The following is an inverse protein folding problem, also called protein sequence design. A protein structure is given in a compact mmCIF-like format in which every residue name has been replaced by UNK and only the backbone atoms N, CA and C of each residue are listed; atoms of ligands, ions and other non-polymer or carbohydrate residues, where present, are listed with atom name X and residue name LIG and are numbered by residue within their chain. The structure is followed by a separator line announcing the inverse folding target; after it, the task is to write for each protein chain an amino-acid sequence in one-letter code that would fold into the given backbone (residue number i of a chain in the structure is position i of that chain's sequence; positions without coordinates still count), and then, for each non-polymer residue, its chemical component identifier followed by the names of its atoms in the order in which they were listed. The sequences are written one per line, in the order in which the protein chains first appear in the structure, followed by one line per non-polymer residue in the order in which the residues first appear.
data_IF_756569083769
#
_entry.id   IF_756569083769
#
_cell.length_a   1.000
_cell.length_b   1.000
_cell.length_c   1.000
_cell.angle_alpha   90.00
_cell.angle_beta   90.00
_cell.angle_gamma   90.00
#
_symmetry.space_group_name_H-M   'P 1'
#
loop_
_entity.id
_entity.type
_entity.pdbx_description
1 polymer ?
#
# COMPACT_ATOMS: atom_id res chain seq x y z
N UNK A 1 -1.03 -15.13 14.09
CA UNK A 1 0.11 -15.54 14.95
C UNK A 1 1.09 -15.85 14.73
N UNK A 2 0.84 -17.28 14.80
CA UNK A 2 1.85 -18.20 14.72
C UNK A 2 2.74 -18.03 13.23
N UNK A 3 2.33 -17.95 12.53
CA UNK A 3 3.25 -17.24 11.52
C UNK A 3 4.46 -16.39 11.86
N UNK A 4 3.84 -15.23 12.56
CA UNK A 4 4.66 -14.30 13.07
C UNK A 4 6.01 -14.93 14.30
N UNK A 5 5.35 -15.90 15.12
CA UNK A 5 6.76 -16.38 15.87
C UNK A 5 7.63 -17.16 14.68
N UNK A 6 7.13 -17.95 13.94
CA UNK A 6 7.69 -18.75 12.42
C UNK A 6 8.54 -17.89 12.29
N UNK A 7 8.58 -17.15 11.63
CA UNK A 7 9.09 -15.88 10.97
C UNK A 7 10.23 -15.18 11.74
N UNK A 8 9.85 -14.83 13.09
CA UNK A 8 11.11 -14.15 13.79
C UNK A 8 12.11 -15.45 13.70
N UNK A 9 11.75 -16.71 14.58
CA UNK A 9 12.46 -17.94 14.56
C UNK A 9 13.47 -17.92 13.21
N UNK A 10 13.07 -18.09 12.23
CA UNK A 10 13.80 -18.24 10.81
C UNK A 10 14.44 -17.08 10.48
N UNK A 11 14.23 -15.86 10.91
CA UNK A 11 14.85 -14.58 11.53
C UNK A 11 16.20 -14.51 12.30
N UNK A 12 16.26 -16.16 12.97
CA UNK A 12 17.46 -15.97 13.92
C UNK A 12 17.03 -15.82 15.70
N UNK A 13 15.54 -15.52 15.74
CA UNK A 13 15.47 -15.02 17.35
C UNK A 13 14.82 -16.47 18.17
N UNK A 14 15.61 -17.06 18.19
CA UNK A 14 15.25 -18.09 18.95
C UNK A 14 14.87 -18.75 20.42
N UNK A 15 15.06 -17.52 21.27
CA UNK A 15 14.07 -17.58 22.23
C UNK A 15 12.50 -17.13 21.87
N UNK A 16 12.06 -16.93 20.82
CA UNK A 16 10.69 -16.78 20.76
C UNK A 16 10.10 -18.57 20.41
N UNK A 17 9.10 -18.83 21.50
CA UNK A 17 8.67 -19.89 21.64
C UNK A 17 7.36 -19.97 21.76
N UNK A 18 6.44 -21.23 21.98
CA UNK A 18 5.47 -21.02 22.42
C UNK A 18 4.86 -20.25 23.07
N UNK A 19 3.43 -19.83 22.91
CA UNK A 19 2.94 -19.07 23.76
C UNK A 19 0.90 -18.73 23.93
N UNK A 20 0.62 -18.49 24.60
CA UNK A 20 -0.74 -17.75 25.31
C UNK A 20 -0.94 -16.46 24.38
N UNK A 21 -2.47 -16.52 23.69
CA UNK A 21 -2.62 -15.01 22.80
C UNK A 21 -4.16 -15.06 23.06
N UNK A 22 -4.53 -13.51 23.51
CA UNK A 22 -5.66 -13.18 23.39
C UNK A 22 -5.55 -12.09 22.76
N UNK A 23 -6.69 -11.69 21.67
CA UNK A 23 -6.81 -10.56 20.80
C UNK A 23 -8.01 -10.10 21.28
N UNK A 24 -8.39 -8.63 21.19
CA UNK A 24 -9.20 -7.71 21.23
C UNK A 24 -9.03 -6.74 20.24
N UNK A 25 -9.95 -6.34 19.42
CA UNK A 25 -9.44 -5.54 18.02
C UNK A 25 -11.27 -4.46 18.01
N UNK A 26 -10.84 -3.45 17.57
CA UNK A 26 -11.62 -2.50 17.20
C UNK A 26 -11.53 -2.47 15.45
N UNK A 27 -10.34 -3.06 15.00
CA UNK A 27 -10.64 -3.24 13.40
C UNK A 27 -11.22 -4.01 12.87
N UNK A 28 -12.20 -3.82 12.28
CA UNK A 28 -13.64 -4.74 11.79
C UNK A 28 -12.47 -6.06 10.48
N UNK A 29 -13.39 -7.09 10.64
CA UNK A 29 -12.49 -8.10 9.60
C UNK A 29 -12.87 -7.61 8.06
N UNK A 30 -12.33 -8.07 7.24
CA UNK A 30 -12.51 -7.75 5.77
C UNK A 30 -13.49 -6.33 5.25
N UNK A 31 -13.15 -5.52 6.38
CA UNK A 31 -13.35 -4.42 5.74
C UNK A 31 -12.63 -3.06 5.16
N UNK A 32 -11.80 -3.57 4.67
CA UNK A 32 -10.53 -2.82 3.77
C UNK A 32 -9.70 -2.58 4.77
N UNK A 33 -9.66 -1.86 6.24
CA UNK A 33 -8.92 -1.72 7.19
C UNK A 33 -7.47 -2.27 7.71
N UNK A 34 -7.34 -3.07 6.87
CA UNK A 34 -5.43 -3.86 6.65
C UNK A 34 -5.75 -4.70 8.11
N UNK A 35 -7.18 -5.30 9.12
CA UNK A 35 -7.19 -6.25 10.02
C UNK A 35 -6.49 -7.08 10.13
N UNK A 36 -5.64 -7.86 9.14
CA UNK A 36 -3.92 -8.80 8.71
C UNK A 36 -3.13 -8.07 9.65
N UNK A 37 -2.63 -6.77 8.89
CA UNK A 37 -1.53 -6.26 9.20
C UNK A 37 -1.66 -5.81 10.68
N UNK A 38 -3.06 -5.25 11.40
CA UNK A 38 -3.14 -5.08 12.51
C UNK A 38 -2.77 -6.44 13.63
N UNK A 39 -3.15 -7.22 13.06
CA UNK A 39 -3.12 -8.57 14.20
C UNK A 39 -1.40 -9.11 13.91
N UNK A 40 -0.90 -9.00 12.55
CA UNK A 40 0.73 -9.43 12.36
C UNK A 40 1.51 -8.65 13.32
N UNK A 41 0.79 -7.15 12.86
CA UNK A 41 1.99 -6.02 13.33
C UNK A 41 1.47 -5.97 14.97
N UNK A 42 0.60 -6.33 15.92
CA UNK A 42 0.35 -6.73 17.55
C UNK A 42 1.54 -7.66 18.21
N UNK A 43 1.11 -8.93 17.12
CA UNK A 43 1.48 -10.22 17.33
C UNK A 43 3.30 -9.73 17.40
N UNK A 44 3.93 -9.64 16.57
CA UNK A 44 4.79 -8.86 16.50
C UNK A 44 5.73 -8.25 17.65
N UNK A 45 4.70 -7.12 18.03
CA UNK A 45 5.39 -6.05 19.02
C UNK A 45 5.27 -7.09 20.33
N UNK A 46 4.38 -8.04 20.35
CA UNK A 46 3.53 -8.00 21.97
C UNK A 46 4.80 -9.75 22.06
N UNK A 47 5.27 -10.36 21.28
CA UNK A 47 6.66 -11.18 20.86
C UNK A 47 7.83 -10.61 21.06
N UNK A 48 7.81 -9.27 20.64
CA UNK A 48 8.85 -8.17 20.95
C UNK A 48 9.25 -7.84 22.63
N UNK A 49 8.50 -7.48 23.03
CA UNK A 49 8.20 -7.29 24.39
C UNK A 49 8.55 -8.16 25.39
N UNK A 50 7.51 -9.92 25.32
CA UNK A 50 7.44 -10.78 26.07
C UNK A 50 8.79 -11.55 26.51
N UNK A 51 9.54 -11.34 25.14
CA UNK A 51 10.73 -12.04 24.98
C UNK A 51 12.19 -11.02 25.13
N UNK A 52 11.54 -10.08 25.28
CA UNK A 52 12.86 -9.02 25.67
C UNK A 52 13.48 -8.47 24.44
N UNK A 53 13.11 -8.67 23.40
CA UNK A 53 14.29 -8.40 21.88
C UNK A 53 14.30 -6.99 21.68
N UNK A 54 13.96 -5.97 22.05
CA UNK A 54 13.98 -4.46 22.07
C UNK A 54 13.80 -4.01 20.92
N UNK A 55 13.51 -4.89 19.68
CA UNK A 55 13.01 -4.00 18.15
C UNK A 55 12.25 -3.28 18.07
N UNK A 56 11.06 -3.31 19.20
CA UNK A 56 10.04 -1.97 18.78
C UNK A 56 10.65 -0.55 19.12
N UNK A 57 11.65 -0.40 20.05
CA UNK A 57 11.93 0.52 20.14
C UNK A 57 12.51 1.48 19.06
N UNK A 58 13.04 0.82 18.09
CA UNK A 58 13.68 1.63 17.06
C UNK A 58 12.96 1.59 15.72
N UNK A 59 12.96 2.50 14.81
CA UNK A 59 12.84 2.57 13.37
C UNK A 59 13.42 0.70 12.40
N UNK A 60 14.59 0.88 13.04
CA UNK A 60 15.45 -0.16 11.93
C UNK A 60 15.24 -1.29 12.91
N UNK A 61 14.85 -1.57 14.20
CA UNK A 61 14.02 -2.96 14.70
C UNK A 61 12.74 -2.77 14.06
N UNK A 62 12.02 -1.89 14.33
CA UNK A 62 10.43 -2.12 13.73
C UNK A 62 10.09 -2.54 12.31
N UNK A 63 11.56 -2.34 11.44
CA UNK A 63 11.88 -2.79 9.81
C UNK A 63 11.97 -4.58 10.23
N UNK A 64 12.59 -5.24 10.71
CA UNK A 64 12.96 -6.15 11.20
C UNK A 64 11.26 -6.80 11.75
N UNK A 65 10.77 -6.65 12.35
CA UNK A 65 9.70 -6.75 13.06
C UNK A 65 8.27 -7.19 12.08
N UNK A 66 8.65 -5.78 10.97
CA UNK A 66 7.43 -5.89 9.60
C UNK A 66 7.69 -6.73 8.80
N UNK A 67 9.16 -7.11 8.66
CA UNK A 67 9.59 -7.86 7.74
C UNK A 67 8.97 -9.62 8.16
N UNK A 68 9.35 -9.96 9.75
CA UNK A 68 8.20 -10.76 10.28
C UNK A 68 6.81 -10.94 10.07
N UNK A 69 5.97 -9.92 10.03
CA UNK A 69 4.82 -9.70 9.63
C UNK A 69 4.41 -9.94 8.36
N UNK A 70 4.98 -9.29 7.20
CA UNK A 70 5.20 -9.77 5.81
C UNK A 70 5.33 -10.96 5.61
N UNK A 71 6.50 -11.29 5.68
CA UNK A 71 6.67 -13.10 6.02
C UNK A 71 5.57 -14.08 6.44
N UNK A 72 5.23 -13.77 7.79
CA UNK A 72 4.15 -14.52 8.35
C UNK A 72 2.70 -14.70 7.26
N UNK A 73 2.40 -13.27 6.68
CA UNK A 73 1.22 -13.36 5.90
C UNK A 73 1.72 -13.96 4.40
N UNK A 74 2.60 -13.47 4.06
CA UNK A 74 3.16 -13.98 2.53
C UNK A 74 2.98 -15.85 2.31
N UNK A 75 3.89 -16.08 3.43
CA UNK A 75 4.76 -17.78 3.41
C UNK A 75 3.80 -18.59 3.86
N UNK A 76 2.33 -17.98 4.93
CA UNK A 76 2.14 -18.93 5.83
C UNK A 76 0.12 -18.76 5.91
N UNK A 77 -0.42 -17.26 5.40
CA UNK A 77 -1.07 -17.41 5.05
C UNK A 77 -1.47 -17.34 3.52
N UNK A 78 -0.56 -17.01 2.83
CA UNK A 78 -0.43 -16.87 1.44
C UNK A 78 -1.06 -15.60 0.61
N UNK A 79 -1.19 -14.67 1.71
CA UNK A 79 -1.54 -13.16 0.82
C UNK A 79 -0.39 -12.82 0.15
N UNK A 80 -0.56 -12.21 -1.09
CA UNK A 80 0.72 -11.44 -1.47
C UNK A 80 1.05 -9.97 -0.77
N UNK A 81 1.32 -9.37 0.29
CA UNK A 81 1.34 -8.32 0.60
C UNK A 81 2.74 -7.60 0.00
N UNK A 82 2.79 -6.52 -0.34
CA UNK A 82 3.58 -5.94 -0.57
C UNK A 82 3.94 -4.74 0.92
N UNK A 83 3.58 -4.86 2.15
CA UNK A 83 4.24 -4.36 3.09
C UNK A 83 3.49 -2.85 3.52
N UNK A 84 2.81 -2.14 2.46
CA UNK A 84 2.16 -1.07 2.68
C UNK A 84 1.62 -0.63 4.22
N UNK A 85 0.59 -1.87 4.60
CA UNK A 85 -0.14 -1.47 5.60
C UNK A 85 0.45 -2.04 6.71
N UNK A 86 2.07 -2.83 7.18
CA UNK A 86 2.71 -3.43 7.87
C UNK A 86 3.55 -2.00 8.32
N UNK A 87 3.93 -1.53 7.30
CA UNK A 87 4.67 -0.03 7.81
C UNK A 87 3.86 0.95 8.47
N UNK A 88 2.82 1.51 7.30
CA UNK A 88 2.33 2.26 7.90
C UNK A 88 1.06 2.18 9.75
N UNK A 89 0.84 0.36 10.14
CA UNK A 89 0.97 0.36 11.77
C UNK A 89 2.22 0.22 12.17
N UNK A 90 3.68 0.13 11.95
CA UNK A 90 4.23 0.07 12.92
C UNK A 90 5.52 1.82 12.73
N UNK A 91 4.88 2.18 11.60
CA UNK A 91 6.04 3.49 11.35
C UNK A 91 5.21 4.76 11.46
N UNK A 92 4.20 4.80 11.05
CA UNK A 92 3.63 5.67 11.01
C UNK A 92 3.56 6.76 12.29
N UNK A 93 3.36 7.73 11.87
CA UNK A 93 3.60 8.94 13.55
C UNK A 93 2.12 10.17 13.71
N UNK A 94 2.06 10.34 14.28
CA UNK A 94 0.55 10.98 14.79
C UNK A 94 0.68 12.25 14.05
N UNK A 95 -0.37 12.53 13.73
CA UNK A 95 -0.42 13.79 12.27
C UNK A 95 0.19 13.59 11.28
N UNK A 96 0.88 12.30 10.90
CA UNK A 96 0.97 11.95 9.71
C UNK A 96 0.60 11.21 8.78
N UNK A 97 0.58 10.99 7.66
CA UNK A 97 0.16 10.30 6.55
C UNK A 97 1.77 9.27 6.07
N UNK A 98 1.88 7.71 6.06
CA UNK A 98 3.48 7.53 5.64
C UNK A 98 3.47 7.29 4.24
N UNK A 99 4.52 7.91 3.53
CA UNK A 99 4.58 7.88 2.42
C UNK A 99 5.52 6.53 1.90
N UNK A 100 5.57 5.52 1.44
CA UNK A 100 6.61 4.31 1.14
C UNK A 100 6.73 4.37 -0.19
N UNK A 101 7.85 4.01 -0.75
CA UNK A 101 8.70 4.04 -1.89
C UNK A 101 8.74 2.57 -2.50
N UNK A 102 8.22 1.79 -2.85
CA UNK A 102 8.46 0.39 -2.93
C UNK A 102 9.58 0.29 -4.07
N UNK A 103 10.95 1.10 -4.59
CA UNK A 103 11.69 1.06 -5.33
C UNK A 103 12.73 0.32 -4.55
N UNK A 104 13.27 -1.32 -5.11
CA UNK A 104 13.95 -2.30 -4.93
C UNK A 104 15.42 -1.53 -4.30
N UNK A 105 16.07 -0.27 -4.98
CA UNK A 105 17.05 0.25 -5.20
C UNK A 105 17.27 0.64 -3.26
N UNK A 106 16.36 1.14 -2.67
CA UNK A 106 15.96 1.71 -1.79
C UNK A 106 16.09 0.60 -0.80
N UNK A 107 16.70 1.23 0.61
CA UNK A 107 16.83 0.18 1.79
C UNK A 107 15.65 0.08 2.67
N UNK A 108 15.16 -0.26 3.32
CA UNK A 108 13.81 -0.81 4.15
C UNK A 108 13.81 0.73 5.10
N UNK A 109 14.83 1.41 5.50
CA UNK A 109 14.91 2.74 6.68
C UNK A 109 14.57 3.69 5.62
N UNK A 110 15.26 3.26 4.00
CA UNK A 110 15.25 4.93 3.21
C UNK A 110 13.85 5.22 2.34
N UNK A 111 13.16 4.03 2.61
CA UNK A 111 11.53 3.63 1.61
C UNK A 111 10.68 4.15 2.12
N UNK A 112 10.41 4.74 3.11
CA UNK A 112 9.75 5.19 4.37
C UNK A 112 9.82 6.99 4.47
N UNK A 113 9.16 7.57 4.41
CA UNK A 113 8.77 8.97 4.78
C UNK A 113 7.78 9.93 4.97
N UNK A 114 7.42 10.33 6.60
CA UNK A 114 6.37 10.96 7.09
C UNK A 114 6.16 12.32 6.50
N UNK A 115 4.45 12.44 5.86
CA UNK A 115 4.08 12.99 5.10
C UNK A 115 3.32 13.48 6.49
N UNK A 116 3.20 15.29 6.67
CA UNK A 116 2.29 15.86 7.55
C UNK A 116 1.03 15.93 7.25
N UNK A 117 0.44 15.28 7.44
CA UNK A 117 -1.59 15.11 7.31
C UNK A 117 -2.40 15.52 8.06
N UNK A 118 -2.53 16.87 8.84
CA UNK A 118 -3.33 17.41 9.71
C UNK A 118 -4.16 18.24 9.17
N UNK A 119 -5.60 17.59 9.18
CA UNK A 119 -6.71 17.15 8.72
C UNK A 119 -7.59 18.74 9.13
N UNK A 120 -7.11 18.76 10.59
CA UNK A 120 -7.98 19.76 11.70
C UNK A 120 -7.28 21.27 11.11
N UNK A 121 -6.56 21.45 10.39
CA UNK A 121 -6.03 22.74 10.36
C UNK A 121 -6.39 23.01 8.80
N UNK A 122 -7.13 22.35 7.75
CA UNK A 122 -7.57 22.17 7.23
C UNK A 122 -9.45 22.80 7.18
N UNK A 123 -10.16 22.25 8.47
CA UNK A 123 -11.28 21.83 9.31
C UNK A 123 -12.18 20.32 8.11
N UNK A 124 -11.38 19.48 8.20
CA UNK A 124 -11.17 18.22 7.18
C UNK A 124 -11.29 17.34 8.66
N UNK A 125 -12.09 15.96 8.12
CA UNK A 125 -11.96 15.19 8.51
C UNK A 125 -11.88 13.81 8.04
N UNK A 126 -12.04 12.71 8.65
CA UNK A 126 -11.40 11.23 7.44
C UNK A 126 -12.82 10.72 8.02
N UNK A 127 -13.56 10.13 6.81
CA UNK A 127 -14.86 9.44 7.08
C UNK A 127 -14.73 7.81 6.85
N UNK A 128 -14.95 6.97 7.47
CA UNK A 128 -14.96 5.99 6.75
C UNK A 128 -16.03 5.25 7.03
N UNK A 129 -16.44 4.76 5.43
CA UNK A 129 -17.55 4.12 5.23
C UNK A 129 -17.26 2.56 4.79
N UNK A 130 -18.17 1.84 5.51
CA UNK A 130 -17.79 0.17 4.92
C UNK A 130 -19.32 0.02 4.25
N UNK A 131 -18.81 -0.12 3.19
CA UNK A 131 -20.07 -0.45 1.98
C UNK A 131 -20.56 -2.23 2.15
N UNK A 132 -19.86 -2.58 3.52
CA UNK A 132 -20.28 -4.09 3.04
C UNK A 132 -19.79 -4.70 2.16
N UNK A 133 -19.22 -4.63 1.21
CA UNK A 133 -18.74 -5.61 0.09
C UNK A 133 -17.55 -6.43 0.21
N UNK A 134 -18.16 -8.13 0.12
CA UNK A 134 -17.28 -9.14 0.53
C UNK A 134 -16.00 -8.81 -0.26
N UNK A 135 -14.82 -8.76 0.44
CA UNK A 135 -13.80 -8.69 0.33
C UNK A 135 -13.00 -9.56 0.55
N UNK A 136 -12.48 -10.79 -0.18
CA UNK A 136 -11.79 -11.86 -0.70
C UNK A 136 -10.46 -12.08 -0.69
N UNK A 137 -9.31 -11.85 0.14
CA UNK A 137 -7.99 -11.45 -0.17
C UNK A 137 -7.09 -12.70 -1.06
N UNK A 138 -7.83 -13.94 -0.95
CA UNK A 138 -7.54 -15.23 -1.54
C UNK A 138 -8.12 -15.43 -3.20
N UNK A 139 -8.89 -14.40 -3.75
CA UNK A 139 -9.61 -14.77 -5.07
C UNK A 139 -8.50 -14.48 -6.36
N UNK A 140 -6.71 -14.45 -6.31
CA UNK A 140 -6.00 -14.41 -7.08
C UNK A 140 -5.91 -13.42 -8.13
N UNK A 141 -6.57 -12.36 -7.69
CA UNK A 141 -6.87 -11.09 -8.29
C UNK A 141 -5.19 -10.29 -8.35
N UNK A 142 -5.33 -10.00 -7.27
CA UNK A 142 -4.17 -9.22 -6.73
C UNK A 142 -2.96 -10.12 -7.39
N UNK A 143 -3.24 -11.22 -7.37
CA UNK A 143 -1.37 -12.08 -7.80
C UNK A 143 -1.40 -11.55 -9.58
N UNK A 144 -2.43 -11.86 -10.38
CA UNK A 144 -2.96 -11.42 -11.54
C UNK A 144 -2.78 -10.55 -11.86
N UNK A 145 -2.94 -9.62 -11.71
CA UNK A 145 -2.67 -7.73 -11.75
C UNK A 145 -1.01 -7.58 -11.83
N UNK A 146 -0.62 -8.39 -10.60
CA UNK A 146 1.04 -8.05 -10.28
C UNK A 146 1.53 -9.09 -11.46
N UNK A 147 1.06 -10.20 -11.80
CA UNK A 147 2.02 -10.66 -12.66
C UNK A 147 1.51 -10.61 -14.39
N UNK A 148 0.87 -9.26 -14.86
CA UNK A 148 0.47 -8.60 -15.90
C UNK A 148 1.45 -7.38 -15.84
N UNK A 149 1.37 -6.48 -14.47
CA UNK A 149 2.94 -5.41 -14.47
C UNK A 149 4.03 -6.39 -14.69
N UNK A 150 4.78 -7.22 -14.06
CA UNK A 150 5.71 -7.61 -14.40
C UNK A 150 5.83 -8.24 -15.71
N UNK A 151 4.66 -8.79 -16.86
CA UNK A 151 5.05 -9.09 -17.48
C UNK A 151 5.26 -7.99 -18.81
N UNK A 152 4.66 -7.00 -18.50
CA UNK A 152 4.86 -5.35 -19.15
C UNK A 152 6.06 -4.76 -18.70
N UNK A 153 6.31 -5.03 -17.76
CA UNK A 153 8.06 -4.77 -17.68
C UNK A 153 9.00 -5.82 -18.78
N UNK A 154 9.04 -6.69 -18.59
CA UNK A 154 9.72 -7.56 -19.27
C UNK A 154 9.29 -7.21 -20.84
N UNK A 155 8.35 -6.92 -21.61
CA UNK A 155 7.90 -6.13 -22.81
C UNK A 155 8.75 -5.36 -22.85
N UNK A 156 8.53 -4.26 -22.27
CA UNK A 156 8.81 -2.87 -22.12
C UNK A 156 10.89 -2.97 -21.88
N UNK A 157 11.19 -3.87 -21.72
CA UNK A 157 12.92 -4.21 -21.61
C UNK A 157 13.41 -3.61 -20.19
N UNK A 158 12.23 -3.73 -19.26
CA UNK A 158 12.85 -3.07 -17.85
C UNK A 158 12.82 -3.73 -16.54
N UNK A 159 13.48 -3.45 -15.18
CA UNK A 159 13.52 -4.35 -14.28
C UNK A 159 11.84 -4.12 -13.69
N UNK A 160 11.05 -3.06 -13.96
CA UNK A 160 9.94 -2.75 -13.19
C UNK A 160 9.56 -1.60 -13.91
N UNK A 161 7.88 -1.23 -13.50
CA UNK A 161 7.25 -0.17 -14.51
C UNK A 161 7.73 0.85 -13.30
N UNK A 162 8.58 1.15 -12.54
CA UNK A 162 9.26 2.75 -11.67
C UNK A 162 10.04 3.05 -12.42
N UNK A 163 11.00 2.46 -13.20
CA UNK A 163 11.87 2.73 -14.44
C UNK A 163 11.38 3.53 -15.56
N UNK A 164 10.16 3.32 -16.22
CA UNK A 164 9.27 3.63 -16.67
C UNK A 164 8.68 5.33 -16.36
N UNK A 165 8.11 4.87 -15.43
CA UNK A 165 7.34 5.52 -14.49
C UNK A 165 7.92 6.98 -14.39
N UNK A 166 9.27 6.83 -13.86
CA UNK A 166 10.99 7.50 -13.67
C UNK A 166 11.38 8.32 -15.09
N UNK A 167 11.19 7.80 -15.93
CA UNK A 167 11.13 8.26 -17.50
C UNK A 167 10.70 8.98 -17.68
N UNK A 168 9.17 8.59 -17.83
CA UNK A 168 8.14 9.60 -18.55
C UNK A 168 8.13 10.80 -17.41
N UNK A 169 8.31 10.85 -15.76
CA UNK A 169 8.40 12.10 -15.70
C UNK A 169 9.69 12.96 -15.42
N UNK A 170 10.91 12.72 -16.23
CA UNK A 170 11.90 13.48 -16.70
C UNK A 170 11.48 13.85 -18.04
N UNK A 171 10.69 13.38 -19.14
CA UNK A 171 10.53 13.82 -20.23
C UNK A 171 9.92 14.99 -20.56
N UNK A 172 10.11 15.67 -21.81
CA UNK A 172 9.57 16.94 -21.97
C UNK A 172 8.36 17.05 -21.91
N UNK A 173 7.72 16.16 -22.87
CA UNK A 173 6.30 15.90 -22.63
C UNK A 173 5.86 14.69 -21.86
N UNK A 174 5.06 14.24 -20.75
CA UNK A 174 5.02 13.03 -20.04
C UNK A 174 3.71 12.32 -20.43
N UNK A 175 2.70 13.12 -21.26
CA UNK A 175 1.95 12.42 -21.75
C UNK A 175 1.95 11.62 -23.03
N UNK A 176 2.63 12.58 -24.04
CA UNK A 176 3.39 11.53 -25.12
C UNK A 176 4.01 10.85 -25.07
N UNK A 177 4.86 10.78 -23.50
CA UNK A 177 6.00 9.59 -23.71
C UNK A 177 4.47 8.47 -22.90
N UNK A 178 4.04 8.44 -22.30
CA UNK A 178 3.17 7.57 -21.90
C UNK A 178 2.72 6.95 -23.05
N UNK A 179 2.01 7.42 -23.78
CA UNK A 179 1.31 7.32 -25.39
C UNK A 179 2.30 6.14 -25.90
N UNK A 180 4.02 6.40 -26.24
CA UNK A 180 4.13 5.85 -26.79
C UNK A 180 4.71 4.57 -26.44
N UNK A 181 4.75 5.01 -24.73
CA UNK A 181 4.88 3.61 -23.80
C UNK A 181 4.39 2.33 -24.16
N UNK A 182 2.58 2.53 -24.13
CA UNK A 182 1.71 2.31 -24.02
C UNK A 182 1.55 1.41 -25.66
N UNK A 183 1.79 2.35 -26.53
CA UNK A 183 1.50 1.88 -27.66
C UNK A 183 2.99 0.81 -28.14
N UNK A 184 3.62 0.36 -27.63
CA UNK A 184 4.04 -0.56 -27.09
C UNK A 184 3.87 -1.74 -26.69
N UNK A 185 2.83 -1.80 -26.31
CA UNK A 185 2.29 -2.89 -25.38
C UNK A 185 0.97 -3.49 -27.13
N UNK A 186 0.75 -5.02 -26.65
CA UNK A 186 -0.43 -5.16 -27.84
C UNK A 186 -1.44 -5.49 -27.16
N UNK A 187 -1.81 -6.11 -25.71
CA UNK A 187 -2.68 -6.28 -24.98
C UNK A 187 -3.36 -4.77 -24.31
N UNK A 188 -4.42 -4.65 -24.37
CA UNK A 188 -5.19 -3.82 -23.89
C UNK A 188 -5.48 -3.58 -22.72
N UNK A 189 -5.85 -5.18 -22.07
CA UNK A 189 -5.38 -5.06 -20.25
C UNK A 189 -4.31 -4.59 -20.23
N UNK A 190 -3.45 -4.89 -20.58
CA UNK A 190 -1.88 -4.81 -19.94
C UNK A 190 -1.83 -3.71 -20.06
N UNK A 191 -2.21 -2.54 -20.75
CA UNK A 191 -2.07 -1.56 -21.39
C UNK A 191 -3.16 -0.57 -20.48
N UNK A 192 -4.09 -0.87 -19.74
CA UNK A 192 -4.42 -0.39 -18.41
C UNK A 192 -3.91 -0.47 -17.33
N UNK A 193 -3.59 -1.15 -16.83
CA UNK A 193 -2.43 -2.15 -16.06
C UNK A 193 -1.59 -1.01 -15.82
N UNK A 194 -0.95 -1.00 -17.25
CA UNK A 194 0.28 -0.39 -16.92
C UNK A 194 0.49 1.78 -16.79
N UNK A 195 -1.08 2.07 -17.36
CA UNK A 195 -0.97 2.97 -17.04
C UNK A 195 -1.92 3.55 -15.78
N UNK A 196 -2.59 2.56 -15.26
CA UNK A 196 -2.83 2.89 -14.21
C UNK A 196 -1.24 3.47 -13.27
N UNK A 197 -0.29 2.60 -13.70
CA UNK A 197 0.39 2.20 -12.21
C UNK A 197 1.36 3.49 -12.56
N UNK A 198 1.85 3.93 -13.44
CA UNK A 198 2.53 4.94 -13.72
C UNK A 198 1.77 6.38 -13.51
N UNK A 199 0.33 6.43 -13.90
CA UNK A 199 -0.21 7.68 -13.09
C UNK A 199 -0.63 7.52 -11.84
N UNK A 200 -0.64 6.45 -11.03
CA UNK A 200 -0.66 6.46 -9.54
C UNK A 200 0.65 6.61 -9.04
N UNK A 201 1.83 6.51 -9.71
CA UNK A 201 2.98 7.05 -9.48
C UNK A 201 3.18 8.43 -9.07
N UNK A 202 3.07 8.87 -10.05
CA UNK A 202 2.66 10.46 -10.53
C UNK A 202 1.72 11.19 -9.58
N UNK A 203 1.19 10.57 -9.22
CA UNK A 203 -0.71 10.86 -8.59
C UNK A 203 0.03 11.21 -7.03
N UNK A 204 0.65 10.31 -6.57
CA UNK A 204 0.90 9.86 -5.18
C UNK A 204 1.77 11.28 -4.99
N UNK A 205 3.08 11.69 -5.75
CA UNK A 205 3.70 12.80 -6.05
C UNK A 205 3.15 14.24 -6.06
N UNK A 206 1.85 14.25 -6.89
CA UNK A 206 1.33 15.46 -7.05
C UNK A 206 0.76 15.96 -5.88
N UNK A 207 -0.11 14.36 -5.12
CA UNK A 207 -0.70 15.15 -3.84
C UNK A 207 0.08 15.11 -2.91
N UNK A 208 0.88 14.04 -2.18
CA UNK A 208 1.97 15.07 -1.30
C UNK A 208 2.41 16.59 -1.56
N UNK A 209 2.38 17.09 -2.85
CA UNK A 209 3.00 18.32 -2.80
C UNK A 209 1.96 19.21 -2.85
N UNK A 210 0.56 18.96 -3.40
CA UNK A 210 -0.80 19.61 -3.03
C UNK A 210 -1.12 19.82 -1.77
N UNK A 211 -0.93 18.56 -0.87
CA UNK A 211 -1.38 18.43 0.50
C UNK A 211 -0.11 19.68 1.38
N UNK A 212 1.39 19.49 0.94
CA UNK A 212 1.95 20.03 2.01
C UNK A 212 1.98 21.81 1.27
N UNK A 213 1.08 21.83 0.52
CA UNK A 213 1.15 23.72 -0.23
C UNK A 213 -0.48 24.04 0.64
N UNK A 214 -1.14 22.85 0.89
CA UNK A 214 -2.11 23.37 1.26
C UNK A 214 -3.77 23.62 0.23
N UNK A 215 -2.96 22.81 -0.88
CA UNK A 215 -4.08 23.27 -2.10
C UNK A 215 -4.90 21.76 -1.48
N UNK A 216 -6.09 22.15 -0.83
CA UNK A 216 -6.76 20.87 -0.76
C UNK A 216 -7.76 20.42 -1.68
N UNK A 217 -8.60 21.82 -2.52
CA UNK A 217 -9.22 21.10 -3.73
C UNK A 217 -8.13 20.38 -4.69
N UNK A 218 -6.78 20.92 -4.94
CA UNK A 218 -6.25 19.65 -5.81
C UNK A 218 -5.75 18.27 -5.15
N UNK A 219 -5.96 18.20 -4.19
CA UNK A 219 -5.64 17.08 -3.15
C UNK A 219 -7.08 16.06 -3.77
N UNK A 220 -8.01 16.58 -3.52
CA UNK A 220 -9.37 16.13 -3.33
C UNK A 220 -9.62 15.90 -5.12
N UNK A 221 -9.37 16.56 -6.12
CA UNK A 221 -9.31 16.11 -7.77
C UNK A 221 -8.09 15.26 -7.71
N UNK A 222 -7.40 15.26 -7.45
CA UNK A 222 -6.26 13.48 -7.31
C UNK A 222 -7.15 12.36 -6.64
N UNK A 223 -7.60 12.93 -5.42
CA UNK A 223 -8.37 11.58 -5.02
C UNK A 223 -9.49 11.12 -6.21
N UNK A 224 -10.16 11.88 -6.27
CA UNK A 224 -11.11 11.34 -7.11
C UNK A 224 -10.79 10.68 -8.92
N UNK A 225 -9.47 11.74 -9.48
CA UNK A 225 -8.79 10.65 -10.20
C UNK A 225 -8.01 9.08 -10.02
N UNK A 226 -7.24 9.08 -8.58
CA UNK A 226 -7.16 7.91 -8.57
C UNK A 226 -8.00 6.91 -8.50
N UNK A 227 -9.47 7.30 -7.80
CA UNK A 227 -10.56 6.15 -7.55
C UNK A 227 -10.95 5.73 -9.35
N UNK A 228 -10.50 6.70 -10.46
CA UNK A 228 -11.43 7.01 -11.39
C UNK A 228 -10.71 5.24 -12.13
N UNK A 229 -9.19 6.02 -11.78
CA UNK A 229 -8.04 4.95 -12.28
C UNK A 229 -8.19 3.34 -11.75
N UNK A 230 -8.59 3.39 -10.47
CA UNK A 230 -8.86 1.93 -9.79
C UNK A 230 -10.26 1.46 -10.49
N UNK A 231 -10.85 1.95 -11.12
CA UNK A 231 -12.14 1.53 -11.52
C UNK A 231 -12.43 1.18 -13.05
N UNK A 232 -11.45 2.17 -13.88
CA UNK A 232 -11.83 2.20 -15.50
C UNK A 232 -10.30 1.33 -15.63
N UNK A 233 -9.26 1.55 -15.31
CA UNK A 233 -7.19 0.99 -15.47
C UNK A 233 -7.63 -0.25 -14.72
N UNK A 234 -7.42 -0.30 -13.43
CA UNK A 234 -7.19 -1.24 -12.61
C UNK A 234 -8.50 -2.18 -12.44
N UNK A 235 -9.40 -1.78 -12.90
CA UNK A 235 -10.30 -2.72 -12.21
C UNK A 235 -10.99 -3.19 -10.90
N UNK A 236 -10.38 -3.06 -9.97
CA UNK A 236 -10.68 -3.33 -8.80
C UNK A 236 -11.89 -2.93 -7.91
N UNK A 237 -12.53 -1.61 -8.38
CA UNK A 237 -13.55 -1.38 -7.77
C UNK A 237 -14.77 -2.22 -7.81
N UNK A 238 -15.57 -2.21 -6.98
CA UNK A 238 -17.20 -2.47 -6.98
C UNK A 238 -18.09 -2.08 -6.63
N UNK A 239 -19.40 -2.60 -7.42
CA UNK A 239 -20.71 -1.32 -7.53
C UNK A 239 -20.64 -0.25 -6.15
N UNK A 240 -20.61 -1.25 -5.34
CA UNK A 240 -20.96 -0.45 -3.69
C UNK A 240 -19.71 0.71 -3.64
N UNK A 241 -18.56 0.30 -3.58
CA UNK A 241 -17.21 1.25 -4.07
C UNK A 241 -17.82 2.58 -4.59
N UNK A 242 -18.25 2.25 -6.13
CA UNK A 242 -18.32 3.02 -7.15
C UNK A 242 -19.84 4.22 -6.57
N UNK A 243 -20.90 3.65 -6.02
CA UNK A 243 -21.52 4.21 -5.34
C UNK A 243 -21.74 4.84 -4.25
N UNK A 244 -20.39 4.79 -3.48
CA UNK A 244 -20.35 5.27 -2.34
C UNK A 244 -18.76 6.69 -2.91
N UNK A 245 -18.37 6.58 -3.61
CA UNK A 245 -17.57 7.67 -4.46
C UNK A 245 -18.67 8.48 -4.82
N UNK A 246 -19.35 8.00 -5.68
CA UNK A 246 -20.26 8.87 -6.41
C UNK A 246 -21.56 9.75 -6.01
N UNK A 247 -21.81 9.38 -4.82
CA UNK A 247 -22.74 10.58 -3.92
C UNK A 247 -22.30 10.79 -3.59
N UNK A 248 -20.77 10.58 -2.34
CA UNK A 248 -20.33 11.88 -1.77
C UNK A 248 -19.54 13.09 -2.73
N UNK A 249 -19.23 12.47 -4.47
CA UNK A 249 -19.09 13.74 -5.11
C UNK A 249 -20.01 14.49 -5.72
N UNK A 250 -21.38 14.11 -6.00
CA UNK A 250 -22.70 14.75 -5.83
C UNK A 250 -23.08 15.10 -4.25
N UNK A 251 -22.33 15.55 -3.19
CA UNK A 251 -23.02 16.04 -2.23
C UNK A 251 -21.63 16.99 -1.64
N UNK A 252 -20.58 17.28 -2.25
CA UNK A 252 -19.80 18.53 -2.02
C UNK A 252 -18.18 17.61 -1.76
#
# INVERSE_FOLDING_TARGET
PVGVAWALREAGFNAVQGFDAAFSSCVPLGSGLSSSAAMTCSTALALDDVYGLGYGASDAGRVTLINAAIKSENDMAGASTGGLDQNASMRCTFGHALRLDCRPELSPLENVSQQEFDLDKYGLELLVLDTQAPHQLNDGQYAQRRATCEKAAEILGVANLRVVADSIAKSDDPFQALKETLDKLEDDTMKKRVRHVITEIARVNSFVRAFANGKIDEAGRLFNASHDSLSADYEVTVPELDTAVAVARANG
#
